data_IF_143627572499
#
_entry.id   IF_143627572499
#
_cell.length_a   1.000
_cell.length_b   1.000
_cell.length_c   1.000
_cell.angle_alpha   90.00
_cell.angle_beta   90.00
_cell.angle_gamma   90.00
#
_symmetry.space_group_name_H-M   'P 1'
#
loop_
_entity.id
_entity.type
_entity.pdbx_description
1 polymer ?
#
# COMPACT_ATOMS: atom_id res chain seq x y z
N UNK A 1 15.68 -26.16 -26.87
CA UNK A 1 14.55 -26.81 -25.25
C UNK A 1 15.15 -25.62 -24.28
N UNK A 2 14.02 -24.31 -24.75
CA UNK A 2 14.14 -22.96 -23.81
C UNK A 2 13.82 -22.98 -22.43
N UNK A 3 14.68 -22.76 -21.70
CA UNK A 3 14.56 -22.60 -20.17
C UNK A 3 14.07 -20.91 -20.11
N UNK A 4 13.57 -20.93 -20.97
CA UNK A 4 13.25 -18.80 -20.89
C UNK A 4 11.83 -18.57 -20.97
N UNK A 5 11.30 -19.49 -21.60
CA UNK A 5 9.37 -19.25 -21.41
C UNK A 5 8.64 -19.21 -20.49
N UNK A 6 9.11 -18.92 -19.36
CA UNK A 6 8.26 -19.30 -18.13
C UNK A 6 8.47 -17.57 -17.34
N UNK A 7 9.24 -16.80 -17.86
CA UNK A 7 9.90 -15.49 -16.34
C UNK A 7 9.35 -14.30 -17.38
N UNK A 8 8.30 -14.60 -18.24
CA UNK A 8 8.34 -13.11 -19.01
C UNK A 8 6.34 -13.03 -18.89
N UNK A 9 6.21 -13.29 -18.11
CA UNK A 9 4.28 -12.41 -17.50
C UNK A 9 4.56 -11.34 -16.65
N UNK A 10 4.85 -10.31 -16.86
CA UNK A 10 4.50 -8.72 -16.02
C UNK A 10 3.58 -9.60 -14.74
N UNK A 11 3.96 -9.30 -13.96
CA UNK A 11 3.28 -8.29 -12.33
C UNK A 11 4.48 -7.42 -12.25
N UNK A 12 4.64 -6.19 -12.33
CA UNK A 12 4.87 -5.31 -11.51
C UNK A 12 3.65 -5.68 -9.86
N UNK A 13 4.40 -6.65 -9.81
CA UNK A 13 3.62 -7.09 -7.94
C UNK A 13 3.93 -5.35 -7.42
N UNK A 14 2.43 -5.61 -6.96
CA UNK A 14 2.92 -4.02 -5.65
C UNK A 14 4.42 -4.91 -4.56
N UNK A 15 5.26 -3.78 -4.79
CA UNK A 15 6.24 -4.48 -3.72
C UNK A 15 6.27 -4.31 -2.15
N UNK A 16 6.28 -5.96 -1.78
CA UNK A 16 6.19 -6.61 -0.91
C UNK A 16 5.77 -5.72 0.44
N UNK A 17 6.31 -5.04 0.57
CA UNK A 17 6.45 -3.44 1.80
C UNK A 17 5.42 -2.56 1.71
N UNK A 18 4.35 -2.86 0.56
CA UNK A 18 3.43 -2.17 0.40
C UNK A 18 1.91 -2.92 -0.42
N UNK A 19 2.09 -4.42 0.10
CA UNK A 19 1.31 -5.27 0.01
C UNK A 19 -0.05 -4.64 1.16
N UNK A 20 -0.18 -4.03 1.90
CA UNK A 20 -0.59 -3.78 3.07
C UNK A 20 -1.82 -2.05 2.39
N UNK A 21 -1.43 -1.57 1.47
CA UNK A 21 -2.11 -1.11 0.45
C UNK A 21 -3.08 -1.60 -0.52
N UNK A 22 -2.70 -2.67 -0.74
CA UNK A 22 -3.77 -4.05 -1.98
C UNK A 22 -5.09 -3.89 -1.41
N UNK A 23 -5.67 -3.35 -2.15
CA UNK A 23 -7.34 -3.14 -2.19
C UNK A 23 -7.83 -1.71 -1.83
N UNK A 24 -8.63 -1.72 -1.03
CA UNK A 24 -9.25 -0.03 -0.89
C UNK A 24 -9.65 0.62 -2.60
N UNK A 25 -9.89 0.00 -3.27
CA UNK A 25 -10.50 0.36 -4.78
C UNK A 25 -9.70 1.80 -5.10
N UNK A 26 -10.52 3.09 -5.10
CA UNK A 26 -10.00 4.17 -5.58
C UNK A 26 -9.49 4.65 -4.58
N UNK A 27 -9.78 4.77 -2.96
CA UNK A 27 -9.02 4.92 -2.15
C UNK A 27 -7.82 4.75 -2.16
N UNK A 28 -7.43 3.29 -2.18
CA UNK A 28 -6.24 2.51 -1.73
C UNK A 28 -5.30 3.27 -3.22
N UNK A 29 -5.78 3.58 -4.48
CA UNK A 29 -5.29 4.12 -5.85
C UNK A 29 -4.63 5.50 -5.22
N UNK A 30 -5.67 6.38 -4.57
CA UNK A 30 -5.31 7.39 -4.10
C UNK A 30 -3.85 7.74 -2.88
N UNK A 31 -4.55 7.23 -1.42
CA UNK A 31 -3.15 6.62 -0.85
C UNK A 31 -1.62 6.05 -1.05
N UNK A 32 -1.88 5.11 -2.40
CA UNK A 32 -0.30 4.90 -3.08
C UNK A 32 -0.17 6.27 -4.20
N UNK A 33 -0.88 6.42 -4.34
CA UNK A 33 -0.41 7.71 -5.70
C UNK A 33 0.14 9.31 -4.77
N UNK A 34 -0.13 9.18 -3.61
CA UNK A 34 0.27 10.47 -2.29
C UNK A 34 1.45 10.01 -2.01
N UNK A 35 2.68 11.01 -2.20
CA UNK A 35 3.82 11.10 -1.83
C UNK A 35 3.57 11.67 -0.11
N UNK A 36 4.28 10.37 0.29
CA UNK A 36 4.26 10.47 2.09
C UNK A 36 5.53 10.83 2.73
N UNK A 37 6.40 10.74 1.37
CA UNK A 37 7.63 10.99 1.90
C UNK A 37 7.33 13.36 2.39
N UNK A 38 7.04 13.22 1.99
CA UNK A 38 6.53 15.15 2.21
C UNK A 38 5.63 15.29 3.86
N UNK A 39 5.24 13.75 4.41
CA UNK A 39 4.67 13.88 5.17
C UNK A 39 5.24 13.72 6.29
N UNK A 40 4.73 14.08 7.80
CA UNK A 40 5.73 13.41 9.06
C UNK A 40 5.83 11.56 9.45
N UNK A 41 5.09 11.11 8.84
CA UNK A 41 4.96 9.94 8.23
C UNK A 41 5.86 9.34 7.54
N UNK A 42 6.63 9.87 6.77
CA UNK A 42 7.35 9.51 5.80
C UNK A 42 7.20 8.61 5.02
N UNK A 43 8.01 7.81 4.05
CA UNK A 43 7.54 6.71 3.06
C UNK A 43 7.00 5.89 3.49
N UNK A 44 5.72 5.05 3.10
CA UNK A 44 4.96 4.18 2.97
C UNK A 44 5.41 2.82 3.20
N UNK A 45 6.69 2.73 2.42
CA UNK A 45 7.66 1.65 2.52
C UNK A 45 8.61 1.37 4.20
N UNK A 46 8.53 2.38 5.06
CA UNK A 46 8.70 2.60 6.08
C UNK A 46 8.24 3.13 7.33
N UNK A 47 6.59 2.49 7.18
CA UNK A 47 5.75 2.77 8.22
C UNK A 47 5.56 1.58 9.17
N UNK A 48 5.30 1.69 10.21
CA UNK A 48 5.81 1.05 11.33
C UNK A 48 4.52 -0.15 10.64
N UNK A 49 4.65 -1.55 11.81
CA UNK A 49 3.39 -2.10 11.50
C UNK A 49 2.14 -2.00 11.80
N UNK A 50 2.09 -1.38 12.79
CA UNK A 50 0.47 -0.55 13.51
C UNK A 50 -0.37 -0.10 12.62
N UNK A 51 0.79 1.00 11.57
CA UNK A 51 -0.08 2.02 10.78
C UNK A 51 -0.71 1.32 9.85
N UNK A 52 0.73 0.67 9.30
CA UNK A 52 0.24 -0.73 8.38
C UNK A 52 -1.53 -1.54 8.48
N UNK A 53 -1.33 -2.29 9.33
CA UNK A 53 -2.50 -2.41 9.52
C UNK A 53 -3.67 -1.64 9.81
N UNK A 54 -3.71 -0.40 10.69
CA UNK A 54 -4.97 0.45 10.86
C UNK A 54 -4.91 0.77 9.19
N UNK A 55 -4.45 1.43 8.30
CA UNK A 55 -4.75 1.23 7.12
C UNK A 55 -5.06 0.56 5.94
N UNK A 56 -4.74 -1.21 6.40
CA UNK A 56 -5.20 -1.96 5.97
C UNK A 56 -6.90 -2.41 6.16
N UNK A 57 -7.31 -2.22 7.73
CA UNK A 57 -8.66 -1.94 7.52
C UNK A 57 -9.24 -0.70 7.34
N UNK A 58 -8.91 -0.01 7.46
CA UNK A 58 -9.45 1.16 6.77
C UNK A 58 -9.97 1.36 5.44
N UNK A 59 -9.01 1.11 4.28
CA UNK A 59 -9.88 0.10 3.51
C UNK A 59 -10.54 -0.96 2.90
N UNK A 60 -10.72 -2.01 3.92
CA UNK A 60 -11.37 -2.66 3.67
C UNK A 60 -13.14 -2.22 4.31
N UNK A 61 -12.70 -1.24 5.27
CA UNK A 61 -14.12 -0.88 5.29
C UNK A 61 -15.13 0.11 4.83
N UNK A 62 -15.84 -0.54 4.15
CA UNK A 62 -17.28 0.53 3.26
C UNK A 62 -17.18 1.73 4.38
N UNK A 63 -17.17 2.09 5.11
CA UNK A 63 -17.87 3.74 5.74
C UNK A 63 -16.17 4.06 6.01
N UNK A 64 -16.15 5.66 6.03
CA UNK A 64 -15.46 6.28 6.22
C UNK A 64 -15.03 6.43 7.44
N UNK A 65 -13.67 6.44 7.50
CA UNK A 65 -12.50 5.95 8.81
C UNK A 65 -11.91 7.45 8.46
N UNK A 66 -11.44 7.81 9.65
CA UNK A 66 -10.04 9.25 10.00
C UNK A 66 -9.25 8.61 11.10
N UNK A 67 -8.17 8.08 10.61
CA UNK A 67 -6.83 7.93 11.42
C UNK A 67 -6.45 9.30 11.65
N UNK A 68 -6.25 9.72 13.60
CA UNK A 68 -5.29 10.70 13.34
C UNK A 68 -4.39 10.04 14.21
N UNK A 69 -3.07 10.26 13.21
CA UNK A 69 -1.78 9.73 13.88
C UNK A 69 -1.13 10.98 14.80
N UNK A 70 -1.02 10.68 15.67
CA UNK A 70 -0.30 11.67 16.34
C UNK A 70 1.18 11.10 15.92
N UNK A 71 1.93 12.44 15.36
CA UNK A 71 3.53 12.85 15.48
C UNK A 71 3.75 13.51 16.60
#
# INVERSE_FOLDING_TARGET
MDYISENIYMEEGIPENLKFLEGGGEMGKLIRAKDWSKTPLGDAKNWPQSLRTMVSVMLDNPFGMYIALGA
#
